data_IF_345715127509
#
_entry.id   IF_345715127509
#
_cell.length_a   1.000
_cell.length_b   1.000
_cell.length_c   1.000
_cell.angle_alpha   90.00
_cell.angle_beta   90.00
_cell.angle_gamma   90.00
#
_symmetry.space_group_name_H-M   'P 1'
#
loop_
_entity.id
_entity.type
_entity.pdbx_description
1 polymer ?
#
# COMPACT_ATOMS: atom_id res chain seq x y z
N UNK A 1 16.26 67.12 -37.67
CA UNK A 1 16.30 66.67 -36.57
C UNK A 1 16.32 65.50 -35.81
N UNK A 2 17.09 64.09 -36.39
CA UNK A 2 17.15 63.20 -35.60
C UNK A 2 18.26 62.86 -34.18
N UNK A 3 17.66 62.68 -32.98
CA UNK A 3 18.65 62.44 -31.71
C UNK A 3 19.63 61.19 -31.86
N UNK A 4 20.46 61.38 -31.60
CA UNK A 4 21.32 59.88 -31.55
C UNK A 4 21.29 58.66 -30.56
N UNK A 5 21.78 57.91 -31.33
CA UNK A 5 21.70 56.59 -30.44
C UNK A 5 22.53 56.06 -29.52
N UNK A 6 21.38 55.45 -28.16
CA UNK A 6 22.61 55.59 -27.09
C UNK A 6 22.88 53.96 -27.53
N UNK A 7 24.34 53.78 -26.85
CA UNK A 7 24.45 52.37 -27.01
C UNK A 7 24.75 51.33 -25.58
N UNK A 8 23.76 50.87 -25.20
CA UNK A 8 23.56 50.39 -24.32
C UNK A 8 24.90 48.89 -24.45
N UNK A 9 25.52 48.45 -23.19
CA UNK A 9 26.77 47.50 -23.14
C UNK A 9 25.93 46.83 -22.28
N UNK A 10 25.52 45.13 -23.13
CA UNK A 10 24.95 44.15 -22.20
C UNK A 10 26.03 43.53 -21.66
N UNK A 11 26.79 43.83 -20.45
CA UNK A 11 27.50 42.79 -19.85
C UNK A 11 26.54 41.02 -19.78
N UNK A 12 27.66 40.37 -20.23
CA UNK A 12 26.45 38.80 -20.37
C UNK A 12 27.71 38.41 -18.95
N UNK A 13 26.75 38.53 -18.30
CA UNK A 13 27.54 37.41 -17.09
C UNK A 13 27.32 36.35 -16.84
N UNK A 14 27.78 35.49 -17.60
CA UNK A 14 27.94 34.00 -17.74
C UNK A 14 27.67 33.08 -16.14
N UNK A 15 26.61 32.74 -15.99
CA UNK A 15 26.71 32.34 -15.01
C UNK A 15 26.97 30.96 -15.59
N UNK A 16 28.20 30.32 -14.63
CA UNK A 16 28.63 28.39 -14.30
C UNK A 16 28.00 28.15 -13.72
N UNK A 17 26.97 27.82 -14.24
CA UNK A 17 25.92 26.67 -13.84
C UNK A 17 26.52 25.60 -13.80
N UNK A 18 27.49 24.64 -13.63
CA UNK A 18 27.57 23.46 -13.05
C UNK A 18 26.29 22.67 -13.75
N UNK A 19 27.11 22.16 -15.23
CA UNK A 19 25.72 21.57 -15.52
C UNK A 19 26.18 20.08 -15.44
N UNK A 20 25.19 19.70 -14.48
CA UNK A 20 25.67 17.95 -13.76
C UNK A 20 25.71 17.32 -15.37
N UNK A 21 27.29 16.75 -15.57
CA UNK A 21 27.75 15.92 -16.54
C UNK A 21 26.38 14.91 -17.19
N UNK A 22 25.93 14.90 -17.74
CA UNK A 22 25.10 13.58 -18.28
C UNK A 22 25.49 12.57 -18.45
N UNK A 23 25.50 11.44 -17.64
CA UNK A 23 26.23 10.59 -17.32
C UNK A 23 24.90 9.48 -18.38
N UNK A 24 25.16 9.13 -19.68
CA UNK A 24 24.57 8.04 -20.17
C UNK A 24 23.97 7.35 -19.43
N UNK A 25 22.16 7.17 -19.00
CA UNK A 25 21.49 6.42 -18.56
C UNK A 25 21.73 5.38 -18.60
N UNK A 26 22.09 4.52 -17.20
CA UNK A 26 21.47 2.84 -18.13
C UNK A 26 20.60 2.62 -18.00
N UNK A 27 20.08 1.38 -18.55
CA UNK A 27 18.51 1.10 -18.57
C UNK A 27 18.37 0.74 -17.22
N UNK A 28 16.98 0.56 -16.85
CA UNK A 28 16.59 0.87 -15.43
C UNK A 28 16.46 1.80 -14.30
N UNK A 29 17.90 3.11 -14.69
CA UNK A 29 18.07 3.83 -13.90
C UNK A 29 16.70 5.34 -13.88
N UNK A 30 16.66 5.05 -15.34
CA UNK A 30 15.76 6.40 -15.28
C UNK A 30 14.52 6.36 -14.76
N UNK A 31 13.64 7.10 -14.09
CA UNK A 31 12.11 7.35 -13.48
C UNK A 31 11.28 6.68 -14.51
N UNK A 32 10.38 6.19 -14.01
CA UNK A 32 9.14 5.35 -14.61
C UNK A 32 8.12 5.36 -13.86
N UNK A 33 6.93 6.17 -14.92
CA UNK A 33 5.59 5.60 -13.92
C UNK A 33 5.09 4.12 -14.19
N UNK A 34 4.43 3.32 -13.46
CA UNK A 34 3.89 1.87 -13.48
C UNK A 34 2.49 2.33 -13.07
N UNK A 35 1.13 2.71 -13.95
CA UNK A 35 0.39 3.06 -13.65
C UNK A 35 -0.41 2.05 -12.87
N UNK A 36 -0.24 0.36 -13.39
CA UNK A 36 -0.76 -0.69 -13.60
C UNK A 36 -0.14 -1.39 -12.16
N UNK A 37 0.94 -0.79 -11.63
CA UNK A 37 1.12 -1.22 -10.30
C UNK A 37 1.06 -0.17 -9.27
N UNK A 38 0.75 0.94 -9.59
CA UNK A 38 0.45 2.20 -8.76
C UNK A 38 1.68 2.70 -8.34
N UNK A 39 3.05 3.27 -8.62
CA UNK A 39 4.11 3.42 -8.36
C UNK A 39 5.00 3.75 -9.65
N UNK A 40 5.71 4.93 -8.57
CA UNK A 40 7.11 5.22 -9.47
C UNK A 40 8.19 4.66 -9.02
N UNK A 41 9.01 3.94 -10.20
CA UNK A 41 10.18 3.78 -10.04
C UNK A 41 11.09 4.37 -10.44
N UNK A 42 12.68 3.83 -9.88
CA UNK A 42 13.64 4.28 -10.41
C UNK A 42 14.85 3.62 -9.94
N UNK A 43 16.18 3.71 -10.45
CA UNK A 43 17.37 2.83 -9.96
C UNK A 43 17.91 4.69 -9.77
N UNK A 44 19.09 3.49 -8.84
CA UNK A 44 20.26 4.11 -8.21
C UNK A 44 21.62 3.83 -8.97
N UNK A 45 22.82 4.31 -8.44
CA UNK A 45 23.99 3.55 -8.74
C UNK A 45 25.11 4.42 -7.90
N UNK A 46 25.27 4.20 -6.61
CA UNK A 46 26.40 4.64 -5.87
C UNK A 46 28.03 3.80 -6.09
N UNK A 47 29.10 5.03 -6.24
CA UNK A 47 30.16 4.36 -6.54
C UNK A 47 31.26 4.32 -5.27
N UNK A 48 31.69 2.80 -4.96
CA UNK A 48 32.59 2.93 -4.05
C UNK A 48 33.44 3.93 -3.48
N UNK A 49 33.69 4.53 -2.52
CA UNK A 49 34.77 5.45 -2.45
C UNK A 49 36.25 4.49 -2.08
N UNK A 50 37.15 4.81 -2.92
CA UNK A 50 38.16 4.18 -2.90
C UNK A 50 39.27 4.73 -1.43
N UNK A 51 38.87 6.30 -1.12
CA UNK A 51 39.58 6.32 0.03
C UNK A 51 38.53 6.37 1.47
N UNK A 52 37.59 5.36 1.45
CA UNK A 52 36.88 5.29 2.90
C UNK A 52 38.19 4.19 3.86
N UNK A 53 38.09 4.36 5.00
CA UNK A 53 38.59 3.83 6.26
C UNK A 53 38.40 2.18 6.28
N UNK A 54 37.88 1.84 5.08
CA UNK A 54 37.20 0.27 4.95
C UNK A 54 36.94 -0.31 4.36
N UNK A 55 36.55 -1.39 3.55
CA UNK A 55 35.57 -2.12 2.67
C UNK A 55 34.16 -2.21 2.92
N UNK A 56 33.82 -2.21 4.34
CA UNK A 56 32.48 -1.99 4.78
C UNK A 56 32.11 -0.30 4.83
N UNK A 57 32.78 0.45 5.12
CA UNK A 57 32.59 1.88 5.13
C UNK A 57 32.20 2.31 3.69
N UNK A 58 32.90 2.28 2.84
CA UNK A 58 33.00 1.77 1.15
C UNK A 58 31.79 1.44 0.74
N UNK A 59 31.26 0.52 0.78
CA UNK A 59 30.20 -0.59 0.52
C UNK A 59 28.89 0.68 1.04
N UNK A 60 28.61 1.03 2.67
CA UNK A 60 27.59 1.38 3.20
C UNK A 60 27.60 3.36 2.79
N UNK A 61 28.36 3.40 2.22
CA UNK A 61 28.53 4.79 1.70
C UNK A 61 27.77 4.91 0.55
N UNK A 62 28.64 3.44 -0.54
CA UNK A 62 27.93 3.70 -2.14
C UNK A 62 26.73 3.21 -1.78
N UNK A 63 25.95 2.41 -1.17
CA UNK A 63 24.48 1.83 -0.94
C UNK A 63 23.98 3.30 -0.95
N UNK A 64 24.22 4.18 0.40
CA UNK A 64 23.49 5.34 0.61
C UNK A 64 23.34 6.04 -0.51
N UNK A 65 24.17 6.30 -1.22
CA UNK A 65 24.77 7.20 -2.34
C UNK A 65 23.63 6.62 -3.75
N UNK A 66 23.39 5.49 -3.86
CA UNK A 66 22.84 4.73 -4.70
C UNK A 66 21.17 5.20 -4.20
N UNK A 67 20.98 5.12 -3.25
CA UNK A 67 19.97 5.29 -2.43
C UNK A 67 19.00 6.60 -2.43
N UNK A 68 20.03 7.52 -2.55
CA UNK A 68 19.70 8.75 -2.72
C UNK A 68 19.59 9.14 -4.16
N UNK A 69 20.55 8.95 -4.97
CA UNK A 69 20.64 9.16 -6.50
C UNK A 69 18.78 8.67 -6.73
N UNK A 70 18.48 7.01 -6.64
CA UNK A 70 16.98 6.85 -7.13
C UNK A 70 16.26 8.05 -6.39
N UNK A 71 15.96 8.47 -5.00
CA UNK A 71 15.21 9.30 -4.46
C UNK A 71 15.30 10.52 -5.45
N UNK A 72 16.27 10.88 -5.94
CA UNK A 72 16.24 12.17 -6.48
C UNK A 72 15.59 12.49 -8.00
N UNK A 73 16.18 11.26 -8.57
CA UNK A 73 15.21 10.75 -9.59
C UNK A 73 13.79 10.65 -9.82
N UNK A 74 13.02 9.84 -8.65
CA UNK A 74 11.53 9.38 -8.53
C UNK A 74 11.25 11.31 -8.18
N UNK A 75 11.78 12.25 -7.35
CA UNK A 75 11.55 13.60 -7.10
C UNK A 75 11.54 14.07 -8.33
N UNK A 76 12.68 14.04 -9.38
CA UNK A 76 12.33 15.11 -10.68
C UNK A 76 11.55 14.44 -10.90
N UNK A 77 10.93 13.38 -11.56
CA UNK A 77 9.89 12.64 -12.47
C UNK A 77 8.32 12.66 -11.18
N UNK A 78 8.24 13.07 -10.23
CA UNK A 78 6.71 13.26 -9.46
C UNK A 78 6.56 14.41 -10.14
N UNK A 79 7.47 15.03 -10.68
CA UNK A 79 7.05 17.19 -11.02
C UNK A 79 5.94 16.84 -12.36
N UNK A 80 6.41 15.76 -13.45
CA UNK A 80 5.32 15.85 -14.60
C UNK A 80 4.31 14.73 -13.98
N UNK A 81 3.93 14.31 -12.98
CA UNK A 81 2.59 13.54 -12.96
C UNK A 81 1.40 14.39 -13.57
N UNK A 82 0.70 14.05 -14.03
CA UNK A 82 -0.71 14.30 -14.53
C UNK A 82 -1.82 14.45 -13.58
N UNK A 83 -2.10 15.65 -12.84
CA UNK A 83 -3.12 15.67 -11.96
C UNK A 83 -4.99 15.48 -12.49
N UNK A 84 -5.55 14.78 -12.06
CA UNK A 84 -7.14 14.35 -12.51
C UNK A 84 -7.96 16.15 -12.40
N UNK A 85 -7.63 16.79 -11.41
CA UNK A 85 -7.96 18.06 -11.74
C UNK A 85 -7.70 19.53 -13.27
N UNK A 86 -6.49 18.47 -13.59
CA UNK A 86 -6.15 19.58 -14.47
C UNK A 86 -4.58 19.51 -14.27
N UNK A 87 -3.43 20.25 -15.15
CA UNK A 87 -2.20 20.50 -14.82
C UNK A 87 -1.05 19.40 -14.04
N UNK A 88 -0.23 19.48 -13.81
CA UNK A 88 0.90 19.05 -13.38
C UNK A 88 0.90 18.95 -11.82
N UNK A 89 2.30 17.91 -11.22
CA UNK A 89 2.31 17.90 -9.59
C UNK A 89 3.28 19.46 -9.56
N UNK A 90 4.03 19.49 -10.27
CA UNK A 90 4.76 20.67 -10.31
C UNK A 90 3.98 21.90 -10.38
N UNK A 91 2.84 21.97 -10.96
CA UNK A 91 1.88 23.23 -10.95
C UNK A 91 1.61 23.39 -9.57
N UNK A 92 1.19 22.29 -9.23
CA UNK A 92 0.43 21.94 -7.74
C UNK A 92 1.46 22.95 -6.49
N UNK A 93 2.91 22.22 -6.76
CA UNK A 93 3.82 22.34 -6.02
C UNK A 93 4.61 24.31 -5.74
N UNK A 94 4.41 24.55 -7.53
CA UNK A 94 4.80 26.20 -7.99
C UNK A 94 4.05 26.69 -6.53
N UNK A 95 2.92 26.83 -6.07
CA UNK A 95 2.03 27.37 -4.82
C UNK A 95 2.56 27.71 -3.76
N UNK A 96 3.99 27.18 -3.90
CA UNK A 96 4.66 27.46 -2.45
C UNK A 96 5.04 28.29 -1.92
N UNK A 97 5.12 29.64 -2.64
CA UNK A 97 5.37 31.00 -2.15
C UNK A 97 4.20 31.03 -0.22
N UNK A 98 2.99 29.96 -0.24
CA UNK A 98 2.10 30.02 1.10
C UNK A 98 1.85 28.82 1.67
N UNK A 99 1.60 28.88 3.12
CA UNK A 99 2.46 27.56 4.03
C UNK A 99 2.02 26.68 3.77
N UNK A 100 0.42 26.66 3.02
CA UNK A 100 -0.27 25.17 2.60
C UNK A 100 1.21 25.02 1.19
N UNK A 101 1.59 25.50 0.53
CA UNK A 101 2.38 24.87 -0.38
C UNK A 101 3.78 23.82 -0.12
N UNK A 102 4.38 25.02 1.00
CA UNK A 102 5.29 24.48 2.02
C UNK A 102 5.12 23.00 2.33
N UNK A 103 3.69 23.14 3.53
CA UNK A 103 2.94 21.91 3.80
C UNK A 103 2.98 20.50 2.57
N UNK A 104 2.13 21.18 1.79
CA UNK A 104 2.65 20.30 0.64
C UNK A 104 3.52 19.54 0.21
N UNK A 105 4.88 20.46 -0.24
CA UNK A 105 6.45 20.09 -0.22
C UNK A 105 6.57 18.79 0.77
N UNK A 106 6.82 19.23 2.05
CA UNK A 106 6.85 18.22 2.91
C UNK A 106 6.42 16.96 3.17
N UNK A 107 4.70 17.37 2.52
CA UNK A 107 4.65 15.85 2.64
C UNK A 107 4.92 15.08 1.59
N UNK A 108 5.19 15.40 0.48
CA UNK A 108 5.64 14.57 -1.06
C UNK A 108 6.92 14.56 -0.59
N UNK A 109 7.73 15.37 -0.07
CA UNK A 109 9.31 14.52 0.09
C UNK A 109 9.40 13.58 1.50
N UNK A 110 8.16 13.66 2.06
CA UNK A 110 8.13 12.86 3.12
C UNK A 110 7.49 11.37 2.67
N UNK A 111 7.15 11.35 1.73
CA UNK A 111 6.45 10.04 0.76
C UNK A 111 7.84 9.73 -0.30
N UNK A 112 8.63 9.99 -0.27
CA UNK A 112 10.04 10.12 -1.21
C UNK A 112 10.61 9.63 -0.04
N UNK A 113 11.06 10.12 1.01
CA UNK A 113 11.75 9.33 1.73
C UNK A 113 11.49 8.09 2.47
N UNK A 114 10.61 8.01 2.68
CA UNK A 114 9.47 6.68 2.61
C UNK A 114 9.60 5.73 1.32
N UNK A 115 10.62 5.99 0.31
CA UNK A 115 10.32 5.17 -0.60
C UNK A 115 10.91 3.76 -0.47
N UNK A 116 10.18 3.23 -1.33
CA UNK A 116 10.35 1.82 -0.98
C UNK A 116 11.51 0.76 -1.37
N UNK A 117 12.47 0.56 -1.37
CA UNK A 117 13.10 -0.95 -1.15
C UNK A 117 12.83 -1.82 -2.66
N UNK A 118 12.54 -1.84 -3.79
CA UNK A 118 12.66 -2.85 -4.70
C UNK A 118 13.89 -3.77 -4.81
N UNK A 119 14.44 -3.46 -5.47
CA UNK A 119 16.17 -4.36 -5.58
C UNK A 119 17.31 -3.55 -4.63
N UNK A 120 18.35 -4.20 -4.39
CA UNK A 120 19.33 -3.68 -3.85
C UNK A 120 20.74 -4.75 -4.16
N UNK A 121 21.60 -4.52 -5.31
CA UNK A 121 22.47 -5.70 -5.17
C UNK A 121 23.88 -4.92 -5.44
N UNK A 122 24.86 -5.59 -4.71
CA UNK A 122 25.98 -5.27 -5.05
C UNK A 122 26.62 -5.61 -6.24
N UNK A 123 27.58 -4.69 -6.53
CA UNK A 123 28.42 -4.77 -8.23
C UNK A 123 30.04 -5.16 -7.18
N UNK A 124 30.49 -6.26 -8.53
CA UNK A 124 31.92 -6.77 -8.66
C UNK A 124 32.98 -6.05 -8.19
N UNK A 125 32.92 -4.35 -8.77
CA UNK A 125 33.59 -3.00 -8.00
C UNK A 125 33.79 -2.45 -6.96
N UNK A 126 32.56 -2.75 -6.41
CA UNK A 126 32.05 -2.57 -4.83
C UNK A 126 31.34 -1.35 -4.70
N UNK A 127 30.36 -1.35 -6.29
CA UNK A 127 29.59 0.05 -6.37
C UNK A 127 27.93 -0.54 -5.70
N UNK A 128 26.91 -0.37 -5.09
CA UNK A 128 25.60 -0.49 -5.37
C UNK A 128 24.67 0.07 -6.62
N UNK A 129 23.94 -0.82 -7.11
CA UNK A 129 22.83 -0.87 -7.41
C UNK A 129 21.77 -0.79 -6.70
N UNK A 130 20.38 0.14 -6.23
CA UNK A 130 19.31 -0.09 -5.70
C UNK A 130 18.07 0.52 -6.68
N UNK A 131 17.22 -0.29 -6.38
CA UNK A 131 15.61 0.27 -7.03
C UNK A 131 14.41 0.53 -6.40
N UNK A 132 14.15 1.92 -5.96
CA UNK A 132 13.58 2.71 -5.04
C UNK A 132 12.15 2.41 -6.27
N UNK A 133 11.04 2.54 -5.15
CA UNK A 133 9.51 2.54 -5.51
C UNK A 133 8.97 3.80 -4.72
N UNK A 134 8.08 4.50 -5.33
CA UNK A 134 7.30 5.56 -4.31
C UNK A 134 6.01 5.25 -4.67
N UNK A 135 5.11 4.48 -3.60
CA UNK A 135 3.62 4.36 -4.27
C UNK A 135 2.58 5.20 -4.74
N UNK A 136 2.00 6.02 -6.33
CA UNK A 136 1.70 6.51 -6.53
C UNK A 136 -0.06 7.21 -5.35
N UNK A 137 -0.52 6.42 -4.76
CA UNK A 137 -1.39 6.37 -3.75
C UNK A 137 -1.07 7.07 -2.73
N UNK A 138 0.13 7.47 -1.72
CA UNK A 138 1.10 7.76 -1.40
C UNK A 138 1.14 9.74 -1.77
N UNK A 139 1.10 9.73 -3.02
CA UNK A 139 1.43 11.03 -3.79
C UNK A 139 -0.15 11.53 -3.71
N UNK A 140 -1.01 10.69 -3.57
CA UNK A 140 -2.41 11.42 -3.82
C UNK A 140 -2.55 11.64 -1.96
N UNK A 141 -2.38 10.61 -1.52
CA UNK A 141 -2.99 10.71 0.13
C UNK A 141 -1.93 12.25 0.64
N UNK A 142 -0.77 12.58 -0.05
CA UNK A 142 0.33 13.65 0.34
C UNK A 142 -1.03 14.95 -0.95
N UNK A 143 -1.46 14.76 -1.60
CA UNK A 143 -1.96 15.70 -2.02
C UNK A 143 -3.17 16.37 -1.37
N UNK A 144 -4.32 14.92 -0.97
CA UNK A 144 -5.50 14.95 -0.62
C UNK A 144 -5.08 16.08 1.09
N UNK A 145 -4.46 16.25 2.09
CA UNK A 145 -4.69 15.95 3.55
C UNK A 145 -4.58 15.20 4.30
N UNK A 146 -4.22 14.96 5.60
CA UNK A 146 -4.70 14.13 6.71
C UNK A 146 -5.72 13.89 6.69
N UNK A 147 -6.28 12.55 6.32
CA UNK A 147 -7.71 12.35 6.40
C UNK A 147 -8.30 11.99 7.98
N UNK A 148 -9.49 12.64 8.34
CA UNK A 148 -10.28 11.82 9.30
C UNK A 148 -10.06 10.59 9.09
N UNK A 149 -9.53 9.61 10.18
CA UNK A 149 -8.99 7.79 10.27
C UNK A 149 -10.55 7.99 10.86
N UNK A 150 -11.89 6.55 10.46
CA UNK A 150 -12.74 6.57 11.20
C UNK A 150 -12.19 5.78 12.55
N UNK A 151 -13.11 5.64 13.40
CA UNK A 151 -12.42 5.84 14.97
C UNK A 151 -12.21 3.66 14.99
N UNK A 152 -13.05 2.89 13.93
CA UNK A 152 -12.57 1.44 14.01
C UNK A 152 -11.55 1.33 13.36
N UNK A 153 -10.35 2.02 12.51
CA UNK A 153 -9.24 1.91 11.52
C UNK A 153 -10.36 1.52 10.30
N UNK A 154 -9.37 1.34 9.47
CA UNK A 154 -10.14 1.53 7.88
C UNK A 154 -9.77 0.12 7.46
N UNK A 155 -10.98 -0.27 7.14
CA UNK A 155 -11.21 -1.22 6.55
C UNK A 155 -10.63 -1.19 5.44
N UNK A 156 -9.44 -2.50 5.06
CA UNK A 156 -8.99 -2.32 4.02
C UNK A 156 -9.80 -2.44 2.29
N UNK A 157 -8.73 -1.31 1.41
CA UNK A 157 -10.02 -1.04 -0.01
C UNK A 157 -11.00 -2.38 -0.47
N UNK A 158 -12.02 -2.01 -0.35
CA UNK A 158 -13.20 -3.06 -1.51
C UNK A 158 -12.49 -2.44 -2.65
N UNK A 159 -11.62 -3.54 -3.50
CA UNK A 159 -11.40 -3.23 -5.04
C UNK A 159 -12.88 -3.14 -5.57
N UNK A 160 -12.65 -2.40 -7.01
CA UNK A 160 -14.21 -2.24 -7.76
C UNK A 160 -13.09 -1.83 -8.82
N UNK A 161 -13.39 -2.92 -10.00
CA UNK A 161 -13.43 -2.83 -11.47
C UNK A 161 -14.32 -2.19 -12.18
N UNK A 162 -13.76 -0.67 -12.66
CA UNK A 162 -14.90 0.03 -13.63
C UNK A 162 -14.21 -0.72 -14.77
N UNK A 163 -15.19 -0.78 -15.70
CA UNK A 163 -14.75 -1.24 -17.04
C UNK A 163 -15.41 -0.12 -18.19
N UNK A 164 -14.73 0.08 -19.41
CA UNK A 164 -15.44 0.82 -20.41
C UNK A 164 -14.83 2.34 -20.13
N UNK A 165 -13.75 2.49 -19.34
CA UNK A 165 -13.36 3.99 -19.37
C UNK A 165 -12.00 4.19 -20.44
N UNK A 166 -12.39 5.10 -20.85
CA UNK A 166 -11.93 6.18 -22.08
C UNK A 166 -11.21 7.72 -21.21
N UNK A 167 -9.93 7.59 -20.57
CA UNK A 167 -9.34 8.42 -19.96
C UNK A 167 -8.06 8.69 -20.21
N UNK A 168 -7.50 9.65 -19.82
CA UNK A 168 -5.62 9.23 -19.59
C UNK A 168 -5.21 8.95 -17.95
N UNK A 169 -4.42 8.34 -17.87
CA UNK A 169 -3.69 8.09 -16.82
C UNK A 169 -3.36 9.38 -15.78
N UNK A 170 -3.99 9.90 -14.77
CA UNK A 170 -3.66 10.82 -13.22
C UNK A 170 -3.90 10.83 -12.60
N UNK A 171 -3.41 11.32 -11.41
CA UNK A 171 -3.74 11.06 -9.64
C UNK A 171 -5.16 11.79 -9.20
N UNK A 172 -5.41 10.99 -8.56
CA UNK A 172 -6.71 11.92 -8.17
C UNK A 172 -7.90 11.96 -8.69
N UNK A 173 -7.91 10.58 -9.67
CA UNK A 173 -9.71 10.26 -9.89
C UNK A 173 -10.71 9.93 -8.81
N UNK A 174 -12.10 10.69 -9.16
CA UNK A 174 -12.89 10.09 -8.05
C UNK A 174 -13.74 9.35 -9.17
N UNK A 175 -14.26 8.47 -8.42
CA UNK A 175 -15.43 7.53 -9.22
C UNK A 175 -16.51 7.49 -8.50
N UNK A 176 -17.67 7.97 -8.77
CA UNK A 176 -18.87 8.25 -8.81
C UNK A 176 -18.77 9.43 -6.67
N UNK A 177 -17.91 10.25 -7.35
CA UNK A 177 -17.79 10.82 -6.06
C UNK A 177 -16.66 10.86 -4.92
N UNK A 178 -16.15 9.37 -5.15
CA UNK A 178 -15.43 8.69 -4.16
C UNK A 178 -13.99 9.07 -4.67
N UNK A 179 -13.23 9.26 -3.64
CA UNK A 179 -11.67 9.42 -4.06
C UNK A 179 -11.09 8.29 -3.56
N UNK A 180 -10.12 7.65 -4.43
CA UNK A 180 -10.04 6.39 -4.01
C UNK A 180 -8.33 6.16 -4.54
N UNK A 181 -7.46 4.83 -4.30
CA UNK A 181 -6.18 4.45 -4.94
C UNK A 181 -7.36 3.88 -6.56
N UNK A 182 -6.45 4.53 -7.57
CA UNK A 182 -6.84 4.35 -8.77
C UNK A 182 -5.35 3.39 -10.09
N UNK A 183 -5.55 2.74 -10.20
CA UNK A 183 -4.89 1.31 -10.42
C UNK A 183 -5.54 1.54 -12.45
N UNK A 184 -4.40 1.01 -13.55
CA UNK A 184 -4.71 1.41 -15.27
C UNK A 184 -4.23 0.36 -15.21
N UNK A 185 -5.32 -0.56 -15.60
CA UNK A 185 -5.00 -2.09 -16.25
C UNK A 185 -5.21 -2.25 -17.65
N UNK A 186 -4.78 -2.79 -19.00
CA UNK A 186 -5.44 -3.42 -19.36
C UNK A 186 -6.44 -4.52 -19.22
N UNK A 187 -5.68 -5.55 -18.49
CA UNK A 187 -6.26 -6.33 -17.95
C UNK A 187 -6.78 -6.71 -16.87
N UNK A 188 -7.87 -7.32 -16.35
CA UNK A 188 -8.32 -7.66 -14.88
C UNK A 188 -7.09 -8.42 -14.18
N UNK A 189 -6.26 -8.44 -13.44
CA UNK A 189 -5.45 -9.37 -12.81
C UNK A 189 -6.37 -10.42 -11.64
N UNK A 190 -5.63 -11.80 -11.75
CA UNK A 190 -6.02 -12.65 -10.98
C UNK A 190 -6.75 -12.45 -9.84
N UNK A 191 -5.94 -11.88 -8.68
CA UNK A 191 -5.87 -11.84 -7.67
C UNK A 191 -7.63 -10.44 -7.71
N UNK A 192 -8.02 -9.97 -8.48
CA UNK A 192 -9.25 -9.16 -8.74
C UNK A 192 -10.28 -9.83 -9.57
N UNK A 193 -10.01 -10.84 -9.73
CA UNK A 193 -11.04 -11.97 -10.46
C UNK A 193 -12.45 -11.72 -9.98
N UNK A 194 -12.75 -11.67 -8.48
CA UNK A 194 -14.07 -11.77 -7.87
C UNK A 194 -14.91 -10.30 -7.41
N UNK A 195 -13.72 -9.27 -7.94
CA UNK A 195 -13.84 -8.13 -7.94
C UNK A 195 -15.68 -7.46 -8.25
N UNK A 196 -16.07 -6.40 -7.21
CA UNK A 196 -17.24 -6.14 -8.07
C UNK A 196 -16.89 -5.55 -9.26
N UNK A 197 -17.34 -5.49 -10.37
CA UNK A 197 -17.41 -4.41 -11.99
C UNK A 197 -18.70 -3.92 -11.96
N UNK A 198 -17.99 -2.53 -12.24
CA UNK A 198 -18.92 -1.71 -12.40
C UNK A 198 -18.80 -0.72 -13.92
N UNK A 199 -20.12 -0.77 -15.11
CA UNK A 199 -19.68 0.42 -16.03
C UNK A 199 -19.61 1.52 -15.55
N UNK A 200 -18.66 2.09 -16.36
CA UNK A 200 -18.54 3.48 -16.58
C UNK A 200 -19.42 4.50 -17.81
N UNK A 201 -20.29 5.47 -17.56
CA UNK A 201 -20.91 6.02 -18.03
C UNK A 201 -20.31 7.30 -19.23
N UNK A 202 -19.42 7.82 -18.20
CA UNK A 202 -18.21 8.73 -19.32
C UNK A 202 -17.24 9.28 -17.68
N UNK A 203 -16.14 9.21 -18.18
CA UNK A 203 -15.46 10.25 -17.61
C UNK A 203 -14.99 11.50 -17.84
N UNK A 204 -14.93 12.88 -16.98
CA UNK A 204 -14.57 13.86 -17.04
C UNK A 204 -14.35 14.66 -16.48
N UNK A 205 -13.52 15.74 -16.38
CA UNK A 205 -12.47 16.51 -15.10
C UNK A 205 -12.00 15.62 -14.23
N UNK A 206 -11.34 14.41 -14.43
CA UNK A 206 -11.22 13.79 -12.82
C UNK A 206 -12.33 13.17 -12.07
N UNK A 207 -13.53 13.03 -12.63
CA UNK A 207 -14.33 12.06 -12.75
C UNK A 207 -15.46 11.24 -13.26
N UNK A 208 -15.02 10.08 -12.71
CA UNK A 208 -16.01 8.80 -13.24
C UNK A 208 -17.66 8.25 -12.87
N UNK A 209 -18.47 8.67 -13.68
CA UNK A 209 -19.72 8.06 -13.33
C UNK A 209 -19.94 7.10 -13.62
N UNK A 210 -20.73 6.25 -12.44
CA UNK A 210 -21.38 4.28 -13.26
C UNK A 210 -22.21 4.45 -13.71
N UNK A 211 -23.00 3.42 -14.32
CA UNK A 211 -24.70 2.84 -14.55
C UNK A 211 -24.91 1.84 -13.03
N UNK A 212 -25.29 2.74 -11.69
CA UNK A 212 -25.57 1.70 -11.18
C UNK A 212 -27.66 1.82 -11.14
N UNK A 213 -27.92 1.15 -12.01
CA UNK A 213 -29.49 0.83 -12.76
C UNK A 213 -29.90 -0.39 -11.63
N UNK A 214 -31.05 -0.41 -11.36
CA UNK A 214 -31.35 -1.91 -10.59
C UNK A 214 -31.01 -2.59 -11.30
N UNK A 215 -30.14 -4.05 -10.71
CA UNK A 215 -29.86 -5.49 -11.52
C UNK A 215 -31.46 -6.36 -11.57
N UNK A 216 -32.08 -5.70 -12.68
CA UNK A 216 -33.12 -6.68 -13.02
C UNK A 216 -33.10 -8.24 -12.87
N UNK A 217 -33.76 -8.85 -11.79
CA UNK A 217 -33.31 -10.67 -11.79
C UNK A 217 -34.08 -11.18 -13.40
N UNK A 218 -33.74 -12.38 -13.53
CA UNK A 218 -34.56 -12.59 -15.19
C UNK A 218 -35.94 -12.60 -15.01
N UNK A 219 -36.74 -12.24 -15.96
CA UNK A 219 -38.32 -12.50 -15.61
C UNK A 219 -38.97 -13.81 -14.89
N UNK A 220 -40.14 -13.16 -13.62
CA UNK A 220 -41.13 -13.44 -14.14
C UNK A 220 -42.31 -12.61 -13.73
N UNK A 221 -42.84 -12.36 -14.42
CA UNK A 221 -44.16 -11.17 -14.87
C UNK A 221 -45.20 -11.51 -13.13
N UNK A 222 -45.56 -10.08 -13.22
CA UNK A 222 -46.45 -9.84 -11.98
C UNK A 222 -46.88 -8.63 -12.22
N UNK A 223 -47.89 -8.24 -12.64
CA UNK A 223 -48.80 -6.51 -12.23
C UNK A 223 -49.03 -6.45 -10.90
N UNK A 224 -49.06 -5.07 -10.77
CA UNK A 224 -48.99 -4.50 -9.48
C UNK A 224 -48.65 -3.42 -8.92
N UNK A 225 -48.59 -2.04 -9.08
CA UNK A 225 -49.82 -1.09 -8.60
C UNK A 225 -50.10 -0.83 -7.15
N UNK A 226 -48.94 0.66 -6.78
CA UNK A 226 -49.26 1.19 -5.41
C UNK A 226 -48.01 1.55 -5.03
N UNK A 227 -47.93 3.28 -5.26
CA UNK A 227 -48.12 4.14 -4.13
C UNK A 227 -47.83 4.50 -2.54
N UNK A 228 -46.98 5.51 -2.31
CA UNK A 228 -47.25 6.23 -0.81
C UNK A 228 -45.91 5.09 0.09
N UNK A 229 -45.27 6.14 0.91
CA UNK A 229 -44.81 7.45 1.55
C UNK A 229 -44.27 7.25 2.71
N UNK A 230 -43.13 8.17 2.70
CA UNK A 230 -42.78 8.64 4.20
C UNK A 230 -41.85 7.82 5.15
N UNK A 231 -40.78 8.33 5.38
CA UNK A 231 -40.50 8.82 6.51
C UNK A 231 -41.19 7.62 7.93
N UNK A 232 -39.40 7.43 8.82
CA UNK A 232 -39.79 7.49 10.09
C UNK A 232 -38.28 7.03 10.49
N UNK A 233 -37.94 7.77 11.46
CA UNK A 233 -36.68 7.65 12.59
C UNK A 233 -36.77 6.69 13.43
N UNK A 234 -36.23 6.18 14.13
CA UNK A 234 -36.40 5.23 15.36
C UNK A 234 -34.67 4.58 15.95
N UNK A 235 -34.59 5.03 16.92
CA UNK A 235 -33.27 4.85 17.86
C UNK A 235 -33.12 3.29 18.29
N UNK A 236 -31.54 2.90 17.83
CA UNK A 236 -31.58 1.73 18.78
C UNK A 236 -29.78 1.88 19.16
N UNK A 237 -30.09 1.74 20.75
CA UNK A 237 -28.59 1.35 21.78
C UNK A 237 -27.98 0.13 21.59
N UNK A 238 -26.56 0.34 21.12
CA UNK A 238 -25.75 -0.77 22.12
C UNK A 238 -24.39 -0.70 21.92
N UNK A 239 -24.15 -0.04 23.46
CA UNK A 239 -23.21 -1.42 23.89
C UNK A 239 -21.36 -1.62 23.35
N UNK A 240 -20.99 -1.15 24.71
CA UNK A 240 -19.33 -1.03 24.22
C UNK A 240 -18.66 -2.13 24.10
N UNK A 241 -17.77 -2.64 23.04
CA UNK A 241 -16.95 -3.30 22.97
C UNK A 241 -15.86 -2.67 22.10
N UNK A 242 -14.78 -2.85 22.95
CA UNK A 242 -12.70 -2.66 22.82
C UNK A 242 -12.41 -3.70 21.71
N UNK A 243 -11.77 -3.61 20.53
CA UNK A 243 -10.44 -4.33 20.28
C UNK A 243 -10.01 -3.47 19.05
N UNK A 244 -8.52 -3.32 18.70
CA UNK A 244 -7.69 -2.91 17.93
C UNK A 244 -7.32 -4.09 17.02
N UNK A 245 -6.89 -3.34 15.54
CA UNK A 245 -6.25 -3.80 14.86
C UNK A 245 -5.38 -3.11 13.04
N UNK A 246 -4.30 -2.49 13.44
CA UNK A 246 -3.54 -1.91 12.52
C UNK A 246 -3.00 -3.11 11.69
N UNK A 247 -3.28 -2.43 10.15
CA UNK A 247 -2.41 -3.14 9.52
C UNK A 247 -1.89 -2.70 8.41
N UNK A 248 -0.19 -2.06 8.92
CA UNK A 248 0.31 -1.54 7.13
C UNK A 248 0.40 -2.57 6.38
N UNK A 249 0.17 -2.14 5.12
CA UNK A 249 0.50 -3.01 4.27
C UNK A 249 0.95 -1.91 3.09
N UNK A 250 2.72 -2.35 2.53
CA UNK A 250 2.85 -1.62 1.36
C UNK A 250 4.48 -2.78 0.83
N UNK A 251 4.20 -4.02 0.19
CA UNK A 251 4.46 -3.91 -1.01
C UNK A 251 4.58 -5.80 -1.48
N UNK A 252 4.38 -5.19 -3.24
CA UNK A 252 4.81 -6.40 -4.17
C UNK A 252 6.17 -6.90 -4.29
N UNK A 253 6.93 -7.82 -3.53
CA UNK A 253 7.49 -8.84 -4.51
C UNK A 253 6.89 -9.80 -4.40
N UNK A 254 6.95 -11.09 -5.24
CA UNK A 254 5.92 -12.57 -5.10
C UNK A 254 6.61 -12.89 -3.80
N UNK A 255 5.08 -12.08 -2.70
CA UNK A 255 5.30 -11.93 -1.51
C UNK A 255 5.08 -13.30 -0.87
N UNK A 256 5.94 -13.96 0.13
CA UNK A 256 5.31 -14.81 0.78
C UNK A 256 4.94 -13.87 1.83
N UNK A 257 3.55 -14.41 1.78
CA UNK A 257 2.12 -13.82 2.31
C UNK A 257 1.95 -13.89 4.29
N UNK A 258 3.48 -12.92 4.36
CA UNK A 258 4.00 -12.94 5.75
C UNK A 258 3.18 -11.26 6.50
N UNK A 259 2.04 -12.12 7.61
CA UNK A 259 1.30 -11.08 8.55
C UNK A 259 2.05 -11.19 9.75
N UNK A 260 2.07 -8.95 10.33
CA UNK A 260 2.05 -9.46 11.57
C UNK A 260 1.40 -9.52 12.65
N UNK A 261 1.23 -10.18 13.90
CA UNK A 261 0.17 -10.55 14.76
C UNK A 261 1.12 -10.43 15.96
N UNK A 262 0.08 -9.38 17.23
CA UNK A 262 0.59 -9.25 18.08
C UNK A 262 -0.11 -10.57 19.22
N UNK A 263 0.86 -10.87 20.08
CA UNK A 263 0.54 -12.23 20.66
C UNK A 263 1.34 -11.72 22.33
N UNK A 264 0.43 -11.85 23.50
CA UNK A 264 1.08 -11.96 24.74
C UNK A 264 1.06 -13.64 25.58
N UNK A 265 2.12 -13.86 25.77
CA UNK A 265 2.39 -15.32 26.65
C UNK A 265 2.91 -15.13 27.63
N UNK A 266 2.21 -16.23 28.58
CA UNK A 266 2.04 -16.39 30.17
C UNK A 266 2.89 -17.42 30.85
N UNK A 267 4.04 -17.54 31.10
CA UNK A 267 4.50 -18.61 32.12
C UNK A 267 4.97 -18.53 33.26
N UNK A 268 4.92 -19.67 34.18
CA UNK A 268 5.42 -19.94 35.77
C UNK A 268 6.55 -19.28 35.49
N UNK A 269 7.06 -17.98 36.33
CA UNK A 269 8.13 -17.39 36.69
C UNK A 269 9.13 -18.61 37.76
N UNK A 270 9.05 -19.82 38.15
CA UNK A 270 10.06 -20.41 39.00
C UNK A 270 9.85 -21.40 38.13
N UNK A 271 9.27 -21.84 36.44
CA UNK A 271 9.99 -22.86 35.54
C UNK A 271 11.61 -22.48 34.66
N UNK A 272 12.74 -23.34 34.93
CA UNK A 272 13.61 -23.38 34.53
C UNK A 272 13.93 -22.16 33.66
N UNK A 273 13.03 -22.83 32.27
CA UNK A 273 12.84 -22.06 30.74
C UNK A 273 11.39 -21.04 30.97
N UNK A 274 10.92 -20.36 32.10
CA UNK A 274 9.97 -19.22 32.03
C UNK A 274 9.89 -18.84 30.95
N UNK A 275 10.98 -18.13 30.21
CA UNK A 275 10.91 -17.03 29.24
C UNK A 275 10.31 -18.12 27.99
N UNK A 276 11.30 -19.16 27.57
CA UNK A 276 11.05 -19.72 27.05
C UNK A 276 9.67 -20.60 26.27
N UNK A 277 9.08 -20.72 27.75
CA UNK A 277 7.20 -21.17 27.50
C UNK A 277 6.85 -20.11 26.93
N UNK A 278 6.60 -18.80 27.86
CA UNK A 278 6.26 -17.73 27.94
C UNK A 278 5.93 -17.33 26.12
N UNK A 279 7.48 -17.31 25.54
CA UNK A 279 7.03 -17.10 23.96
C UNK A 279 6.54 -18.29 23.30
N UNK A 280 6.43 -19.37 23.44
CA UNK A 280 5.98 -20.53 23.11
C UNK A 280 4.66 -20.17 22.87
N UNK A 281 4.00 -20.11 24.17
CA UNK A 281 2.55 -19.68 24.42
C UNK A 281 2.36 -18.31 23.39
N UNK A 282 3.16 -17.69 23.29
CA UNK A 282 2.61 -16.33 22.50
C UNK A 282 2.95 -16.17 21.29
N UNK A 283 3.43 -17.35 20.63
CA UNK A 283 3.45 -17.88 19.42
C UNK A 283 2.42 -18.85 18.88
N UNK A 284 1.84 -19.29 19.80
CA UNK A 284 0.63 -20.48 19.64
C UNK A 284 -0.35 -19.77 19.62
N UNK A 285 -0.59 -18.84 20.27
CA UNK A 285 -1.65 -17.60 20.20
C UNK A 285 -1.99 -16.87 18.89
N UNK A 286 -0.23 -16.28 18.40
CA UNK A 286 -0.12 -15.75 17.14
C UNK A 286 -0.69 -16.39 15.84
N UNK A 287 0.11 -17.96 16.26
CA UNK A 287 -0.63 -19.11 14.92
C UNK A 287 -2.16 -19.06 15.09
N UNK A 288 -2.59 -19.18 16.70
CA UNK A 288 -3.90 -19.67 16.37
C UNK A 288 -5.22 -18.08 15.50
N UNK A 289 -4.39 -16.94 16.22
CA UNK A 289 -5.28 -15.93 14.88
C UNK A 289 -4.77 -16.31 13.51
N UNK A 290 -3.82 -16.20 13.24
CA UNK A 290 -3.88 -16.60 11.84
C UNK A 290 -4.70 -17.62 11.14
N UNK A 291 -5.03 -19.15 11.88
CA UNK A 291 -5.43 -19.79 11.58
C UNK A 291 -6.75 -19.51 11.64
N UNK A 292 -7.37 -18.69 12.69
CA UNK A 292 -8.56 -18.10 12.68
C UNK A 292 -9.06 -17.54 11.64
N UNK A 293 -8.25 -16.76 10.82
CA UNK A 293 -8.64 -16.08 9.53
C UNK A 293 -8.39 -17.22 8.21
N UNK A 294 -7.65 -18.23 8.53
CA UNK A 294 -7.83 -19.23 6.91
C UNK A 294 -8.55 -20.19 7.08
N UNK A 295 -9.23 -20.54 7.81
CA UNK A 295 -9.89 -21.91 8.34
C UNK A 295 -11.55 -21.36 8.81
N UNK A 296 -12.61 -21.55 8.15
CA UNK A 296 -13.53 -21.68 8.79
C UNK A 296 -14.10 -22.39 10.16
N UNK A 297 -14.48 -21.68 10.81
CA UNK A 297 -15.01 -21.96 12.58
C UNK A 297 -15.55 -23.50 12.81
N UNK A 298 -16.04 -24.18 11.74
CA UNK A 298 -16.88 -25.14 11.72
C UNK A 298 -15.60 -26.09 11.22
N UNK A 299 -14.84 -26.00 9.93
CA UNK A 299 -13.76 -26.85 9.76
C UNK A 299 -12.53 -26.92 10.61
N UNK A 300 -12.87 -25.70 11.48
CA UNK A 300 -11.55 -25.65 12.89
C UNK A 300 -12.15 -26.40 13.95
N UNK A 301 -12.96 -26.76 14.37
CA UNK A 301 -13.53 -27.21 15.07
C UNK A 301 -13.31 -28.89 15.30
N UNK A 302 -14.28 -29.17 13.32
CA UNK A 302 -14.13 -30.39 13.13
C UNK A 302 -12.54 -31.42 13.31
N UNK A 303 -11.84 -30.33 12.48
CA UNK A 303 -10.03 -30.54 12.76
C UNK A 303 -9.47 -29.99 14.10
N UNK A 304 -9.65 -30.18 14.82
CA UNK A 304 -9.42 -29.37 15.86
C UNK A 304 -7.89 -30.06 16.97
N UNK A 305 -8.37 -31.87 16.62
CA UNK A 305 -7.07 -32.83 17.93
C UNK A 305 -5.78 -32.33 16.59
N UNK A 306 -5.85 -32.74 14.98
CA UNK A 306 -5.04 -32.44 14.07
C UNK A 306 -4.39 -30.96 13.82
N UNK A 307 -4.82 -30.02 13.53
CA UNK A 307 -4.45 -28.73 14.05
C UNK A 307 -3.49 -28.28 15.11
N UNK A 308 -3.77 -28.66 16.63
CA UNK A 308 -3.43 -28.78 17.44
C UNK A 308 -2.26 -29.09 17.41
N UNK A 309 -1.81 -30.65 17.59
CA UNK A 309 -1.06 -31.67 17.03
C UNK A 309 0.39 -31.02 16.00
N UNK A 310 -0.03 -30.31 14.70
CA UNK A 310 0.65 -30.56 13.84
C UNK A 310 1.01 -29.02 13.07
N UNK A 311 -0.01 -27.81 13.86
CA UNK A 311 0.24 -26.63 13.71
C UNK A 311 0.74 -25.83 15.20
N UNK A 312 -0.46 -25.53 16.06
CA UNK A 312 -0.01 -25.21 16.77
C UNK A 312 1.11 -25.51 17.54
N UNK A 313 1.30 -26.83 18.18
CA UNK A 313 2.25 -27.49 18.72
C UNK A 313 3.50 -27.41 18.10
N UNK A 314 4.25 -26.60 16.97
CA UNK A 314 5.07 -26.21 16.44
C UNK A 314 5.14 -24.89 15.58
N UNK A 315 4.44 -24.25 16.65
CA UNK A 315 4.03 -23.12 16.00
C UNK A 315 5.29 -22.22 15.43
N UNK A 316 6.54 -22.31 16.06
CA UNK A 316 7.52 -21.69 15.78
C UNK A 316 8.72 -22.04 14.41
N UNK A 317 7.65 -23.06 13.76
CA UNK A 317 7.84 -23.45 12.61
C UNK A 317 7.56 -22.12 11.48
N UNK A 318 6.03 -21.79 11.89
CA UNK A 318 5.30 -20.80 11.12
C UNK A 318 5.92 -19.26 11.43
N UNK A 319 6.85 -19.27 12.58
CA UNK A 319 7.49 -17.56 12.88
C UNK A 319 8.41 -17.32 11.48
N UNK A 320 8.68 -16.10 10.80
CA UNK A 320 9.43 -15.96 9.98
C UNK A 320 10.93 -14.67 10.81
N UNK A 321 9.52 -13.89 11.65
CA UNK A 321 11.01 -13.15 12.47
C UNK A 321 9.89 -12.71 13.83
N UNK A 322 10.59 -12.52 14.80
CA UNK A 322 10.07 -11.81 15.77
C UNK A 322 10.18 -10.52 16.60
N UNK A 323 9.93 -9.74 17.08
CA UNK A 323 10.24 -8.97 18.26
C UNK A 323 9.31 -8.75 19.55
N UNK A 324 10.24 -9.00 20.74
CA UNK A 324 10.01 -8.24 21.90
C UNK A 324 9.39 -7.13 22.03
N UNK A 325 8.25 -6.98 22.64
CA UNK A 325 7.66 -5.08 22.75
C UNK A 325 7.52 -5.05 24.37
N UNK A 326 7.63 -5.97 24.46
CA UNK A 326 7.54 -6.14 26.32
C UNK A 326 7.88 -7.10 27.26
N UNK A 327 8.50 -7.36 28.27
CA UNK A 327 8.95 -8.46 28.95
C UNK A 327 8.78 -7.68 30.45
N UNK A 328 7.92 -8.69 31.25
CA UNK A 328 7.60 -8.45 32.75
C UNK A 328 7.67 -9.50 33.62
N UNK A 329 7.79 -9.51 35.22
CA UNK A 329 7.56 -10.34 35.86
C UNK A 329 6.70 -9.86 36.81
N UNK A 330 5.23 -10.49 36.57
CA UNK A 330 3.83 -9.84 37.67
C UNK A 330 3.54 -11.02 38.48
N UNK A 331 3.48 -10.98 39.52
CA UNK A 331 2.12 -12.05 40.19
C UNK A 331 3.17 -13.71 40.35
N UNK A 332 4.25 -13.78 40.11
CA UNK A 332 4.67 -15.13 39.61
C UNK A 332 4.80 -15.70 38.34
N UNK A 333 4.06 -14.76 37.78
CA UNK A 333 3.95 -15.05 35.89
C UNK A 333 5.09 -14.26 35.46
N UNK A 334 5.84 -14.97 34.25
CA UNK A 334 6.99 -14.10 33.60
C UNK A 334 5.84 -13.87 32.05
N UNK A 335 5.55 -12.54 31.99
CA UNK A 335 4.87 -12.16 30.69
C UNK A 335 5.82 -11.67 29.74
N UNK A 336 4.94 -12.39 28.35
CA UNK A 336 6.23 -11.00 27.64
C UNK A 336 5.23 -11.06 25.93
N UNK A 337 5.08 -10.23 25.88
CA UNK A 337 4.48 -9.41 24.66
C UNK A 337 5.37 -9.66 23.47
N UNK A 338 4.98 -10.08 22.04
CA UNK A 338 5.70 -10.22 21.69
C UNK A 338 4.81 -9.52 20.02
N UNK A 339 5.72 -8.92 18.65
CA UNK A 339 5.34 -8.81 17.57
C UNK A 339 5.62 -9.93 16.67
N UNK A 340 5.11 -10.79 15.83
CA UNK A 340 5.39 -12.25 15.52
C UNK A 340 4.87 -11.54 14.23
N UNK A 341 6.39 -12.22 13.29
CA UNK A 341 5.82 -12.25 11.95
C UNK A 341 5.58 -13.61 11.23
N UNK A 342 4.18 -13.97 10.96
CA UNK A 342 3.62 -15.39 10.35
C UNK A 342 3.73 -15.91 8.98
N UNK A 343 4.33 -16.38 7.91
CA UNK A 343 4.48 -16.99 6.68
C UNK A 343 2.48 -17.63 6.71
N UNK A 344 1.61 -17.13 5.79
CA UNK A 344 0.16 -17.36 6.10
C UNK A 344 0.58 -18.48 4.77
N UNK A 345 1.57 -18.52 3.81
CA UNK A 345 1.80 -19.23 2.80
C UNK A 345 1.89 -20.49 3.25
N UNK A 346 3.11 -21.08 3.93
CA UNK A 346 3.65 -21.86 4.47
C UNK A 346 2.39 -22.63 5.95
N UNK A 347 1.75 -21.38 5.83
CA UNK A 347 0.38 -22.18 6.34
C UNK A 347 -0.35 -23.11 6.09
N UNK A 348 -1.22 -22.32 5.08
CA UNK A 348 -2.00 -22.39 3.72
C UNK A 348 -1.35 -24.01 3.17
N UNK A 349 -0.30 -23.91 2.83
CA UNK A 349 0.50 -25.11 1.69
C UNK A 349 0.25 -26.76 3.08
N UNK A 350 0.65 -26.07 4.23
CA UNK A 350 0.46 -27.78 5.24
C UNK A 350 -1.05 -27.74 5.44
N UNK A 351 -1.82 -26.54 5.45
CA UNK A 351 -3.10 -27.43 5.52
C UNK A 351 -4.02 -28.33 4.46
N UNK A 352 -3.61 -27.82 2.80
CA UNK A 352 -3.65 -28.60 2.11
C UNK A 352 -2.74 -29.70 2.23
N UNK A 353 -1.84 -30.10 2.62
CA UNK A 353 -1.43 -31.46 2.93
C UNK A 353 -2.15 -32.18 3.66
N UNK A 354 -2.82 -31.56 4.81
CA UNK A 354 -3.47 -31.85 6.03
C UNK A 354 -4.84 -32.18 5.23
N UNK A 355 -5.28 -31.91 3.78
CA UNK A 355 -6.71 -32.31 3.30
C UNK A 355 -7.58 -31.08 4.33
N UNK A 356 -7.21 -30.37 5.06
CA UNK A 356 -8.27 -29.06 5.44
C UNK A 356 -8.04 -28.10 4.51
N UNK A 357 -9.75 -27.75 4.09
CA UNK A 357 -10.05 -26.53 3.18
C UNK A 357 -9.68 -25.54 3.99
N UNK A 358 -8.57 -24.29 3.47
CA UNK A 358 -8.50 -23.32 3.99
C UNK A 358 -9.55 -22.40 3.15
N UNK A 359 -9.92 -21.64 3.79
CA UNK A 359 -10.75 -20.54 2.96
C UNK A 359 -9.87 -20.17 1.74
N UNK A 360 -9.95 -19.96 0.27
CA UNK A 360 -9.73 -19.41 -0.55
C UNK A 360 -9.48 -17.50 0.10
N UNK A 361 -8.71 -16.75 -0.34
CA UNK A 361 -8.67 -15.56 0.13
C UNK A 361 -9.34 -14.56 -0.34
N UNK A 362 -10.33 -15.00 -0.68
CA UNK A 362 -11.58 -13.89 -1.78
C UNK A 362 -12.93 -14.38 -1.19
N UNK A 363 -13.52 -15.02 0.04
CA UNK A 363 -14.62 -15.32 0.42
C UNK A 363 -15.16 -15.10 1.45
N UNK A 364 -15.92 -13.35 1.18
CA UNK A 364 -16.04 -12.50 2.51
C UNK A 364 -17.58 -12.71 2.17
N UNK A 365 -18.17 -13.03 3.13
CA UNK A 365 -20.27 -13.17 2.94
C UNK A 365 -21.09 -11.57 2.63
N UNK A 366 -21.17 -12.05 1.71
CA UNK A 366 -21.73 -10.77 0.67
C UNK A 366 -23.06 -10.00 1.76
N UNK A 367 -22.38 -8.70 2.31
CA UNK A 367 -23.04 -7.56 2.84
C UNK A 367 -23.53 -6.53 2.02
N UNK A 368 -24.94 -6.10 2.16
CA UNK A 368 -25.46 -4.95 1.42
C UNK A 368 -25.03 -4.08 1.76
N UNK A 369 -24.41 -3.55 0.86
CA UNK A 369 -24.31 -1.74 0.83
C UNK A 369 -24.43 -1.16 1.44
N UNK A 370 -24.87 -0.21 2.79
CA UNK A 370 -24.87 1.03 3.09
C UNK A 370 -24.15 2.39 2.44
N UNK A 371 -24.63 3.38 2.65
CA UNK A 371 -24.30 4.94 1.81
C UNK A 371 -23.06 5.14 2.75
N UNK A 372 -22.24 5.76 2.15
CA UNK A 372 -21.14 6.83 1.97
C UNK A 372 -21.17 6.46 4.03
N UNK A 373 -19.50 6.07 4.55
CA UNK A 373 -18.95 6.31 4.90
C UNK A 373 -17.23 6.26 4.39
N UNK A 374 -16.66 6.97 4.89
CA UNK A 374 -15.08 7.20 3.59
C UNK A 374 -14.57 6.12 3.56
N UNK A 375 -14.17 5.13 3.42
CA UNK A 375 -13.76 3.86 2.99
C UNK A 375 -12.20 3.99 2.18
N UNK A 376 -11.34 3.54 2.24
CA UNK A 376 -10.32 4.13 1.40
C UNK A 376 -11.03 2.98 0.40
N UNK A 377 -11.00 3.15 -1.03
CA UNK A 377 -11.39 2.23 -2.22
C UNK A 377 -10.38 1.70 -3.08
N UNK A 378 -9.76 0.73 -3.85
CA UNK A 378 -8.49 0.52 -4.56
C UNK A 378 -9.70 0.42 -6.00
N UNK A 379 -9.57 1.00 -6.86
CA UNK A 379 -10.26 1.70 -8.12
C UNK A 379 -9.06 0.70 -9.07
N UNK A 380 -9.54 -0.10 -9.94
CA UNK A 380 -8.98 -0.71 -11.02
C UNK A 380 -9.57 -0.04 -12.61
N UNK A 381 -9.24 0.49 -13.01
CA UNK A 381 -10.01 1.17 -14.28
C UNK A 381 -9.35 0.36 -15.34
N UNK A 382 -10.07 -0.78 -16.36
CA UNK A 382 -9.81 -1.01 -17.31
C UNK A 382 -9.68 0.19 -18.50
N UNK A 383 -8.73 0.04 -18.96
CA UNK A 383 -8.63 0.95 -20.14
C UNK A 383 -8.85 0.38 -21.66
N UNK A 384 -9.87 0.90 -22.47
CA UNK A 384 -10.05 0.56 -23.52
C UNK A 384 -9.25 0.71 -24.54
N UNK A 385 -8.64 1.16 -24.95
CA UNK A 385 -7.49 2.51 -25.77
C UNK A 385 -6.18 1.61 -25.53
N UNK A 386 -5.40 0.81 -26.61
CA UNK A 386 -4.40 0.74 -26.37
C UNK A 386 -3.39 1.99 -26.79
N UNK A 387 -2.75 2.56 -25.50
CA UNK A 387 -1.55 3.82 -26.19
C UNK A 387 -1.18 2.83 -25.18
N UNK A 388 0.27 3.05 -25.86
CA UNK A 388 2.02 2.57 -25.35
C UNK A 388 2.00 4.16 -24.24
N UNK A 389 1.76 4.19 -22.60
CA UNK A 389 1.50 5.01 -21.85
C UNK A 389 3.39 5.35 -20.87
#
# INVERSE_FOLDING_TARGET
>A
MPRPAGLAAFAVVAALADAPTAVAERPGEAAQVDWAAGRVIAGGTGIADRHAPSPAVALGTSRRRAEEAARQRIAAALGSLPLAAGGTLADRLGDAANAAGTALRGRIDAAVAAAITVAAEPETDGSWRVTLAVPLEAIRVALAGPRALPPTGDRGPPVVVVEGVAARPAIGWTVAGVAAATLWVSDVPAWAGSAPRVTARSARAGAISNLSGPVEPPGRGGRGRGLLRSRAVKKFVFVVTVAAGLVAASRVGRADDVVAYQADGDADAAAADARVAALDEAFARAVSQALGELVDADVRRQNKPVIDRELLGHARLWVTRFSVTREAVTDDRKQVSVSVRIDRDKLRARLAELNIAARDAGEAPAANVPAATAQSVTVLLRVTTPGTW
#
